data_IF_865882882250
#
_entry.id   IF_865882882250
#
_cell.length_a   1.000
_cell.length_b   1.000
_cell.length_c   1.000
_cell.angle_alpha   90.00
_cell.angle_beta   90.00
_cell.angle_gamma   90.00
#
_symmetry.space_group_name_H-M   'P 1'
#
loop_
_entity.id
_entity.type
_entity.pdbx_description
1 polymer ?
#
# COMPACT_ATOMS: atom_id res chain seq x y z
N UNK A 1 37.99 -26.25 11.43
CA UNK A 1 37.27 -25.34 12.40
C UNK A 1 36.29 -24.20 11.99
N UNK A 2 35.24 -24.96 12.54
CA UNK A 2 33.54 -24.43 11.50
C UNK A 2 33.25 -24.09 12.67
N UNK A 3 33.38 -23.50 13.19
CA UNK A 3 32.59 -22.67 14.92
C UNK A 3 31.85 -21.73 14.76
N UNK A 4 32.29 -20.50 13.59
CA UNK A 4 31.60 -19.93 13.01
C UNK A 4 30.64 -19.65 12.39
N UNK A 5 29.85 -20.57 11.56
CA UNK A 5 28.57 -20.53 11.28
C UNK A 5 27.59 -20.65 11.80
N UNK A 6 27.73 -21.62 13.00
CA UNK A 6 26.42 -21.63 13.83
C UNK A 6 26.07 -20.77 14.19
N UNK A 7 27.21 -20.28 15.08
CA UNK A 7 26.63 -18.17 15.63
C UNK A 7 26.13 -17.29 15.08
N UNK A 8 26.40 -17.18 13.18
CA UNK A 8 25.64 -16.39 12.47
C UNK A 8 23.69 -17.06 12.46
N UNK A 9 24.05 -18.32 12.23
CA UNK A 9 22.71 -18.93 11.81
C UNK A 9 21.43 -18.17 13.09
N UNK A 10 21.96 -18.65 14.68
CA UNK A 10 21.41 -18.55 15.67
C UNK A 10 20.91 -17.17 15.59
N UNK A 11 21.98 -16.30 15.48
CA UNK A 11 21.72 -14.64 15.44
C UNK A 11 20.51 -14.21 14.01
N UNK A 12 20.33 -15.11 13.02
CA UNK A 12 19.66 -14.27 11.86
C UNK A 12 18.24 -15.34 12.64
N UNK A 13 18.07 -16.63 13.18
CA UNK A 13 17.16 -16.73 13.67
C UNK A 13 16.41 -16.12 14.59
N UNK A 14 17.25 -15.90 15.81
CA UNK A 14 16.60 -14.98 16.61
C UNK A 14 16.08 -13.69 16.19
N UNK A 15 16.67 -12.69 15.24
CA UNK A 15 16.19 -11.71 14.88
C UNK A 15 14.72 -11.88 14.04
N UNK A 16 14.85 -12.91 13.36
CA UNK A 16 13.40 -13.62 12.68
C UNK A 16 12.33 -13.49 13.26
N UNK A 17 12.58 -14.27 14.76
CA UNK A 17 11.39 -14.49 15.40
C UNK A 17 11.18 -13.87 16.24
N UNK A 18 12.08 -12.81 16.45
CA UNK A 18 12.17 -11.15 17.23
C UNK A 18 10.85 -10.41 16.18
N UNK A 19 11.42 -10.27 15.22
CA UNK A 19 10.60 -9.66 14.00
C UNK A 19 9.25 -10.09 14.14
N UNK A 20 8.99 -11.52 13.78
CA UNK A 20 7.56 -12.38 14.05
C UNK A 20 7.14 -12.16 14.64
N UNK A 21 7.57 -11.98 16.10
CA UNK A 21 6.48 -11.57 17.31
C UNK A 21 6.71 -9.91 17.44
N UNK A 22 7.08 -9.12 17.22
CA UNK A 22 7.09 -7.65 17.26
C UNK A 22 5.84 -7.64 16.25
N UNK A 23 5.82 -7.78 14.83
CA UNK A 23 4.68 -8.01 14.06
C UNK A 23 3.37 -8.14 14.21
N UNK A 24 3.60 -9.62 14.99
CA UNK A 24 2.65 -10.06 15.96
C UNK A 24 1.95 -9.48 17.04
N UNK A 25 2.62 -8.72 17.78
CA UNK A 25 1.84 -7.66 18.48
C UNK A 25 1.47 -6.30 18.01
N UNK A 26 2.49 -5.76 17.51
CA UNK A 26 1.77 -4.77 16.28
C UNK A 26 0.28 -5.00 15.53
N UNK A 27 0.08 -6.14 15.12
CA UNK A 27 -1.07 -6.52 14.69
C UNK A 27 -1.91 -6.05 15.49
N UNK A 28 -2.01 -7.32 16.59
CA UNK A 28 -2.81 -7.28 17.71
C UNK A 28 -3.23 -6.10 18.53
N UNK A 29 -2.20 -5.09 18.19
CA UNK A 29 -2.54 -3.75 18.72
C UNK A 29 -3.57 -3.06 17.79
N UNK A 30 -2.82 -2.71 16.60
CA UNK A 30 -3.80 -2.18 15.32
C UNK A 30 -5.47 -2.58 15.58
N UNK A 31 -5.72 -4.01 15.86
CA UNK A 31 -6.68 -4.42 15.84
C UNK A 31 -7.79 -4.16 17.03
N UNK A 32 -6.69 -3.38 18.15
CA UNK A 32 -7.51 -2.97 19.36
C UNK A 32 -7.57 -1.61 19.08
N UNK A 33 -6.82 -0.84 18.78
CA UNK A 33 -6.56 0.64 18.66
C UNK A 33 -6.62 1.36 17.14
N UNK A 34 -7.87 1.97 17.02
CA UNK A 34 -7.58 2.39 15.89
C UNK A 34 -7.01 3.80 15.38
N UNK A 35 -6.25 4.32 16.50
CA UNK A 35 -5.90 5.33 16.34
C UNK A 35 -4.17 5.42 15.54
N UNK A 36 -4.15 3.68 15.45
CA UNK A 36 -2.47 3.37 14.97
C UNK A 36 -2.86 3.48 13.60
N UNK A 37 -3.75 3.37 12.87
CA UNK A 37 -4.19 3.10 11.73
C UNK A 37 -3.25 3.85 10.92
N UNK A 38 -3.34 5.48 11.40
CA UNK A 38 -2.36 6.86 10.32
C UNK A 38 -0.86 6.69 10.96
N UNK A 39 -0.43 6.07 11.70
CA UNK A 39 0.46 5.47 12.21
C UNK A 39 0.96 4.56 11.02
N UNK A 40 0.29 3.41 10.95
CA UNK A 40 1.06 2.63 9.45
C UNK A 40 0.95 3.26 8.60
N UNK A 41 -0.37 3.51 8.20
CA UNK A 41 -0.77 4.01 6.77
C UNK A 41 0.82 4.97 6.99
N UNK A 42 1.22 5.75 7.48
CA UNK A 42 2.47 6.85 7.45
C UNK A 42 3.70 5.79 7.33
N UNK A 43 4.11 5.04 7.94
CA UNK A 43 4.86 3.83 7.47
C UNK A 43 4.79 3.21 6.73
N UNK A 44 4.04 2.81 5.64
CA UNK A 44 3.66 2.80 4.45
C UNK A 44 3.75 3.47 3.16
N UNK A 45 4.24 5.01 3.52
CA UNK A 45 4.34 5.70 2.52
C UNK A 45 5.45 5.09 1.60
N UNK A 46 6.76 5.04 2.33
CA UNK A 46 7.92 4.29 1.27
C UNK A 46 7.22 3.39 0.06
N UNK A 47 6.42 2.82 0.63
CA UNK A 47 5.49 1.97 -0.71
C UNK A 47 5.07 2.68 -2.04
N UNK A 48 5.25 2.73 -3.37
CA UNK A 48 4.76 3.51 -4.14
C UNK A 48 3.41 3.21 -4.68
N UNK A 49 2.50 2.93 -3.59
CA UNK A 49 1.21 2.76 -3.61
C UNK A 49 0.30 3.89 -3.40
N UNK A 50 -1.16 3.38 -4.26
CA UNK A 50 -1.86 4.47 -3.58
C UNK A 50 -2.56 4.36 -2.23
N UNK A 51 -3.11 5.52 -1.85
CA UNK A 51 -3.61 5.13 -0.69
C UNK A 51 -4.75 4.40 -0.06
N UNK A 52 -5.62 4.10 -1.23
CA UNK A 52 -5.87 3.30 -1.39
C UNK A 52 -5.83 1.92 -1.31
N UNK A 53 -4.51 0.96 -1.22
CA UNK A 53 -3.66 0.41 -1.60
C UNK A 53 -2.88 -0.06 -0.07
N UNK A 54 -2.43 1.09 0.41
CA UNK A 54 -2.09 1.24 1.75
C UNK A 54 -3.16 1.03 3.07
N UNK A 55 -4.33 1.38 2.54
CA UNK A 55 -5.15 0.83 3.83
C UNK A 55 -5.77 0.06 3.31
N UNK A 56 -5.70 -1.42 2.28
CA UNK A 56 -5.95 -2.71 2.18
C UNK A 56 -5.43 -3.16 2.71
N UNK A 57 -3.34 -2.75 2.68
CA UNK A 57 -2.25 -3.46 3.40
C UNK A 57 -2.56 -3.29 4.66
N UNK A 58 -2.69 -1.86 5.64
CA UNK A 58 -3.40 -2.19 6.67
C UNK A 58 -4.11 -3.35 7.33
N UNK A 59 -5.37 -3.17 6.88
CA UNK A 59 -6.45 -4.67 7.03
C UNK A 59 -5.74 -5.80 7.38
N UNK A 60 -5.11 -5.92 6.01
CA UNK A 60 -4.23 -7.67 6.01
C UNK A 60 -2.78 -7.72 6.40
N UNK A 61 -2.71 -6.50 8.00
CA UNK A 61 -1.41 -6.68 8.64
C UNK A 61 -1.65 -8.57 9.30
N UNK A 62 -2.75 -8.30 10.02
CA UNK A 62 -3.06 -9.69 11.03
C UNK A 62 -2.38 -11.14 9.62
N UNK A 63 -3.00 -11.23 8.67
CA UNK A 63 -2.39 -11.89 7.47
C UNK A 63 -1.44 -12.14 7.55
N UNK A 64 -0.28 -11.14 7.09
CA UNK A 64 0.47 -10.71 6.96
C UNK A 64 1.69 -11.11 8.22
N UNK A 65 0.96 -10.74 9.56
CA UNK A 65 1.91 -11.83 10.78
C UNK A 65 1.79 -13.05 10.66
N UNK A 66 0.47 -13.64 10.13
CA UNK A 66 0.24 -15.17 10.23
C UNK A 66 1.15 -15.67 9.18
N UNK A 67 1.73 -15.10 7.82
CA UNK A 67 2.73 -15.58 6.98
C UNK A 67 4.10 -15.59 7.50
N UNK A 68 4.59 -14.92 8.00
CA UNK A 68 5.90 -15.20 9.04
C UNK A 68 5.98 -15.85 9.95
N UNK A 69 5.04 -16.50 10.66
CA UNK A 69 4.94 -17.46 11.29
C UNK A 69 5.57 -19.07 10.71
N UNK A 70 4.22 -18.78 9.28
CA UNK A 70 4.23 -20.10 8.32
C UNK A 70 5.79 -19.66 7.69
N UNK A 71 6.57 -18.72 7.31
CA UNK A 71 8.08 -18.81 7.11
C UNK A 71 9.07 -18.93 8.05
N UNK A 72 8.51 -19.44 9.09
CA UNK A 72 9.72 -19.71 9.90
C UNK A 72 10.42 -21.23 10.10
N UNK A 73 9.53 -22.19 9.62
CA UNK A 73 10.08 -23.49 9.58
C UNK A 73 11.36 -23.22 8.04
N UNK A 74 10.57 -22.82 7.38
CA UNK A 74 11.49 -22.68 5.70
C UNK A 74 12.65 -21.82 6.36
N UNK A 75 13.01 -20.40 6.89
CA UNK A 75 13.48 -20.25 7.46
C UNK A 75 14.45 -20.90 8.22
N UNK A 76 14.58 -21.76 9.23
CA UNK A 76 14.80 -22.46 10.05
C UNK A 76 15.93 -23.95 9.30
N UNK A 77 14.79 -24.19 8.88
CA UNK A 77 15.34 -25.47 7.92
C UNK A 77 16.53 -24.94 6.72
N UNK A 78 16.52 -23.52 6.18
CA UNK A 78 17.83 -23.24 5.40
C UNK A 78 18.50 -22.66 6.33
N UNK A 79 18.74 -21.93 6.93
CA UNK A 79 19.80 -21.96 8.23
C UNK A 79 20.48 -23.28 8.71
N UNK A 80 19.80 -24.25 9.11
CA UNK A 80 20.25 -25.26 10.18
C UNK A 80 21.37 -26.13 8.65
N UNK A 81 21.29 -26.04 7.22
CA UNK A 81 21.40 -26.74 6.23
C UNK A 81 21.11 -28.19 6.52
N UNK A 82 20.02 -28.25 6.84
CA UNK A 82 19.57 -29.37 7.24
C UNK A 82 18.49 -30.56 6.00
N UNK A 83 19.16 -31.79 5.94
CA UNK A 83 18.92 -32.71 4.59
C UNK A 83 17.35 -32.68 4.85
N UNK A 84 17.01 -32.25 3.83
CA UNK A 84 15.17 -32.39 3.90
C UNK A 84 14.75 -34.19 3.62
N UNK A 85 14.34 -34.60 5.25
CA UNK A 85 13.84 -36.06 5.50
C UNK A 85 12.81 -35.82 5.01
N UNK A 86 11.43 -36.77 4.99
CA UNK A 86 10.32 -36.81 4.05
C UNK A 86 9.35 -36.22 5.29
N UNK A 87 9.50 -36.25 6.22
CA UNK A 87 8.79 -35.51 7.66
C UNK A 87 8.65 -34.19 7.51
N UNK A 88 10.24 -33.37 6.89
CA UNK A 88 10.49 -32.13 6.78
C UNK A 88 9.69 -31.82 5.76
N UNK A 89 9.79 -32.44 4.72
CA UNK A 89 9.20 -32.13 3.30
C UNK A 89 7.67 -31.64 3.33
N UNK A 90 7.05 -33.01 3.95
CA UNK A 90 5.56 -32.25 4.25
C UNK A 90 5.35 -31.01 5.30
N UNK A 91 6.41 -30.93 6.06
CA UNK A 91 6.33 -29.50 6.62
C UNK A 91 6.68 -28.40 6.23
N UNK A 92 7.44 -28.34 4.93
CA UNK A 92 7.97 -27.22 4.34
C UNK A 92 6.49 -27.45 2.68
N UNK A 93 6.03 -28.47 2.05
CA UNK A 93 4.68 -27.97 1.52
C UNK A 93 3.94 -27.92 2.12
N UNK A 94 3.54 -28.14 3.77
CA UNK A 94 2.27 -27.45 3.95
C UNK A 94 2.70 -25.88 4.63
N UNK A 95 3.56 -25.19 5.03
CA UNK A 95 4.24 -23.73 5.23
C UNK A 95 3.87 -23.30 3.93
N UNK A 96 4.40 -23.40 2.86
CA UNK A 96 4.76 -22.98 1.15
C UNK A 96 2.91 -22.82 1.01
N UNK A 97 2.25 -24.27 1.11
CA UNK A 97 0.70 -24.23 0.93
C UNK A 97 0.07 -22.42 1.96
N UNK A 98 0.34 -22.55 3.05
CA UNK A 98 0.00 -21.93 4.15
C UNK A 98 0.04 -20.19 3.68
N UNK A 99 1.50 -19.97 3.08
CA UNK A 99 1.87 -18.76 2.61
C UNK A 99 1.28 -18.14 1.10
N UNK A 100 1.06 -19.12 0.57
CA UNK A 100 0.31 -19.04 -0.96
C UNK A 100 -1.36 -18.49 -0.28
N UNK A 101 -1.83 -19.09 0.37
CA UNK A 101 -3.38 -18.64 1.00
C UNK A 101 -3.62 -17.82 1.93
N UNK A 102 -2.07 -17.63 2.57
CA UNK A 102 -2.34 -15.96 3.29
C UNK A 102 -1.99 -14.79 2.09
N UNK A 103 -1.10 -15.39 0.89
CA UNK A 103 -1.19 -14.19 0.00
C UNK A 103 -2.34 -13.77 -0.99
N UNK A 104 -3.11 -14.93 -0.86
CA UNK A 104 -4.59 -14.85 -1.73
C UNK A 104 -5.61 -14.27 -1.14
N UNK A 105 -4.93 -14.35 0.58
CA UNK A 105 -5.72 -13.48 1.21
C UNK A 105 -5.73 -12.39 1.46
N UNK A 106 -5.12 -11.60 1.45
CA UNK A 106 -4.19 -10.46 1.63
C UNK A 106 -4.52 -9.47 0.08
N UNK A 107 -4.46 -10.41 -0.70
CA UNK A 107 -4.97 -9.74 -2.02
C UNK A 107 -6.63 -9.37 -2.38
N UNK A 108 -7.28 -10.52 -1.55
CA UNK A 108 -8.57 -10.59 -1.41
C UNK A 108 -9.12 -9.62 -0.12
N UNK A 109 -8.40 -8.96 0.56
CA UNK A 109 -8.76 -8.17 1.88
C UNK A 109 -8.37 -6.95 1.04
N UNK A 110 -7.56 -6.72 0.38
CA UNK A 110 -7.22 -5.31 -0.55
C UNK A 110 -7.92 -4.99 -1.22
N UNK A 111 -8.34 -6.32 -2.35
CA UNK A 111 -9.24 -5.64 -3.25
C UNK A 111 -10.66 -5.27 -2.67
N UNK A 112 -11.66 -6.64 -2.20
CA UNK A 112 -12.45 -6.78 -1.63
C UNK A 112 -13.36 -6.44 -0.59
N UNK A 113 -12.42 -6.73 0.69
CA UNK A 113 -12.57 -6.04 1.78
C UNK A 113 -13.16 -7.67 2.32
N UNK A 114 -12.86 -9.06 2.03
CA UNK A 114 -13.26 -10.33 2.30
C UNK A 114 -11.93 -11.17 2.40
N UNK A 115 -11.78 -11.81 3.65
CA UNK A 115 -12.80 -11.90 4.44
C UNK A 115 -13.17 -11.41 5.82
N UNK A 116 -14.01 -10.62 5.82
CA UNK A 116 -14.30 -9.50 7.12
C UNK A 116 -13.68 -9.81 8.20
N UNK A 117 -14.23 -10.81 8.41
CA UNK A 117 -13.03 -11.93 9.79
C UNK A 117 -11.56 -11.45 10.36
N UNK A 118 -11.27 -11.57 9.16
CA UNK A 118 -9.74 -11.23 9.19
C UNK A 118 -8.89 -9.44 9.01
N UNK A 119 -10.48 -8.87 9.05
CA UNK A 119 -10.21 -7.02 9.14
C UNK A 119 -10.32 -6.88 10.60
N UNK A 120 -9.73 -5.81 10.91
CA UNK A 120 -9.41 -5.50 11.89
C UNK A 120 -11.49 -4.43 12.10
N UNK A 121 -11.92 -4.50 13.11
CA UNK A 121 -13.08 -4.19 13.83
C UNK A 121 -13.65 -3.32 12.83
N UNK A 122 -13.24 -2.04 13.37
CA UNK A 122 -13.13 -0.90 12.82
C UNK A 122 -12.77 -0.21 11.54
N UNK A 123 -12.47 -1.21 10.82
CA UNK A 123 -12.24 -0.86 9.75
C UNK A 123 -13.60 -1.97 8.55
N UNK A 124 -13.63 -2.94 9.12
CA UNK A 124 -14.85 -4.19 8.44
C UNK A 124 -15.85 -3.75 7.29
N UNK A 125 -16.29 -1.65 8.63
CA UNK A 125 -17.36 -1.23 7.10
C UNK A 125 -16.96 -0.31 5.80
N UNK A 126 -15.42 -0.05 5.55
CA UNK A 126 -14.54 0.09 4.60
C UNK A 126 -14.97 -0.25 3.44
N UNK A 127 -15.18 -0.13 2.24
CA UNK A 127 -15.19 -0.32 1.01
C UNK A 127 -13.42 -0.91 0.52
N UNK A 128 -13.60 -2.32 -0.25
CA UNK A 128 -12.33 -2.30 -1.15
C UNK A 128 -11.86 -1.43 -2.21
N UNK A 129 -10.82 -1.60 -2.57
CA UNK A 129 -10.58 -0.97 -3.14
C UNK A 129 -11.38 -0.78 -4.96
N UNK A 130 -11.43 -1.88 -5.60
CA UNK A 130 -12.34 -2.22 -6.66
C UNK A 130 -13.88 -1.72 -6.15
N UNK A 131 -14.46 -1.40 -5.42
CA UNK A 131 -15.53 -0.56 -5.16
C UNK A 131 -15.27 0.74 -5.08
N UNK A 132 -13.99 1.32 -4.74
CA UNK A 132 -14.13 2.81 -4.66
C UNK A 132 -13.22 3.42 -5.92
N UNK A 133 -12.57 2.28 -6.71
CA UNK A 133 -12.50 2.76 -8.41
C UNK A 133 -13.44 2.30 -9.22
N UNK A 134 -14.53 1.48 -8.89
CA UNK A 134 -15.73 1.43 -9.52
C UNK A 134 -16.87 2.81 -9.58
N UNK A 135 -16.94 3.09 -8.11
CA UNK A 135 -18.00 4.11 -7.93
C UNK A 135 -16.99 5.57 -8.67
N UNK A 136 -15.39 5.82 -8.34
CA UNK A 136 -15.00 6.58 -9.12
C UNK A 136 -14.86 6.46 -10.49
N UNK A 137 -15.67 5.43 -11.36
CA UNK A 137 -14.89 5.48 -12.70
C UNK A 137 -17.09 6.10 -12.99
N UNK A 138 -17.87 5.36 -12.01
CA UNK A 138 -19.35 5.94 -12.63
C UNK A 138 -19.42 7.40 -12.35
N UNK A 139 -18.39 8.00 -11.36
CA UNK A 139 -18.94 9.52 -11.00
C UNK A 139 -18.23 10.20 -12.63
N UNK A 140 -17.07 9.80 -13.01
CA UNK A 140 -16.30 10.53 -14.32
C UNK A 140 -17.66 10.27 -15.67
N UNK A 141 -18.61 9.11 -15.80
CA UNK A 141 -19.45 8.97 -16.63
C UNK A 141 -20.03 9.69 -16.23
N UNK A 142 -20.92 10.37 -15.31
CA UNK A 142 -22.16 11.22 -14.22
C UNK A 142 -21.62 12.38 -15.25
N UNK A 143 -20.44 13.03 -14.84
CA UNK A 143 -19.70 14.35 -15.18
C UNK A 143 -20.11 14.51 -16.47
N UNK A 144 -19.38 13.78 -17.40
CA UNK A 144 -19.48 13.57 -18.89
C UNK A 144 -20.70 14.39 -19.56
N UNK A 145 -21.46 13.50 -19.04
CA UNK A 145 -22.88 13.76 -19.55
C UNK A 145 -23.36 14.65 -19.37
N UNK A 146 -23.26 14.93 -17.48
CA UNK A 146 -23.65 16.41 -17.38
C UNK A 146 -23.26 17.50 -18.43
N UNK A 147 -21.83 17.51 -18.39
CA UNK A 147 -21.18 18.24 -19.29
C UNK A 147 -21.78 18.47 -20.74
N UNK A 148 -22.05 17.61 -21.43
CA UNK A 148 -22.71 17.32 -22.97
C UNK A 148 -23.90 17.97 -22.80
N UNK A 149 -24.99 17.46 -21.63
CA UNK A 149 -26.56 17.95 -21.75
C UNK A 149 -26.65 19.41 -21.63
N UNK A 150 -25.33 19.73 -20.49
CA UNK A 150 -25.19 21.49 -20.08
C UNK A 150 -25.01 21.76 -21.53
N UNK A 151 -24.08 21.26 -22.38
CA UNK A 151 -23.64 22.07 -23.73
C UNK A 151 -24.92 22.14 -24.84
N UNK A 152 -25.25 20.96 -24.84
CA UNK A 152 -26.68 20.96 -25.55
C UNK A 152 -27.79 22.29 -25.24
N UNK A 153 -27.98 22.08 -24.58
CA UNK A 153 -28.66 23.30 -23.41
C UNK A 153 -28.27 24.52 -23.83
N UNK A 154 -27.16 25.11 -23.56
CA UNK A 154 -26.54 26.09 -24.04
C UNK A 154 -26.61 26.28 -25.37
N UNK A 155 -26.35 25.36 -26.45
CA UNK A 155 -26.46 25.30 -27.67
C UNK A 155 -27.94 26.10 -28.13
N UNK A 156 -29.05 25.47 -27.40
CA UNK A 156 -29.96 25.02 -27.89
C UNK A 156 -31.20 27.06 -27.39
N UNK A 157 -30.10 27.57 -26.59
CA UNK A 157 -30.78 29.08 -26.00
C UNK A 157 -29.82 30.10 -26.86
N UNK A 158 -29.40 29.49 -27.97
CA UNK A 158 -28.94 30.87 -29.00
C UNK A 158 -27.38 31.30 -27.90
N UNK A 159 -27.48 31.09 -27.32
CA UNK A 159 -25.60 31.06 -26.65
C UNK A 159 -24.62 30.47 -27.96
N UNK A 160 -24.25 31.50 -29.03
CA UNK A 160 -23.08 31.01 -29.35
C UNK A 160 -22.06 30.49 -28.80
N UNK A 161 -21.31 29.60 -29.20
CA UNK A 161 -20.21 28.70 -28.69
C UNK A 161 -19.24 29.73 -27.78
N UNK A 162 -18.63 29.34 -25.93
CA UNK A 162 -18.20 30.21 -25.67
C UNK A 162 -16.87 30.58 -26.51
N UNK A 163 -16.86 31.34 -27.12
CA UNK A 163 -15.53 32.13 -27.74
C UNK A 163 -14.40 31.69 -26.62
N UNK A 164 -13.57 30.86 -27.56
CA UNK A 164 -13.01 29.98 -26.65
C UNK A 164 -11.87 31.26 -25.82
N UNK A 165 -11.57 32.04 -24.92
CA UNK A 165 -11.03 33.19 -24.50
C UNK A 165 -9.88 32.12 -23.84
N UNK A 166 -8.71 32.45 -24.57
CA UNK A 166 -7.95 32.08 -24.28
C UNK A 166 -7.42 31.25 -22.71
N UNK A 167 -7.87 30.31 -22.45
CA UNK A 167 -6.84 29.10 -21.36
C UNK A 167 -6.08 29.91 -20.47
N UNK A 168 -6.58 29.91 -19.14
CA UNK A 168 -5.16 30.84 -18.23
C UNK A 168 -3.80 30.05 -18.25
N UNK A 169 -4.26 28.62 -18.73
CA UNK A 169 -2.71 28.43 -19.23
C UNK A 169 -1.74 28.99 -20.07
N UNK A 170 -2.42 29.71 -20.72
CA UNK A 170 -1.83 30.41 -22.36
C UNK A 170 -1.41 31.68 -21.46
N UNK A 171 -1.89 32.68 -20.30
CA UNK A 171 -2.11 33.75 -19.69
C UNK A 171 -0.82 33.20 -18.82
N UNK A 172 -0.59 31.90 -18.41
CA UNK A 172 0.42 31.70 -17.29
C UNK A 172 2.06 31.43 -18.21
N UNK A 173 1.63 30.78 -19.26
CA UNK A 173 3.03 31.02 -20.45
C UNK A 173 3.38 31.82 -21.14
N UNK A 174 2.15 33.00 -20.54
CA UNK A 174 2.69 34.43 -21.15
C UNK A 174 3.23 34.95 -19.72
N UNK A 175 3.07 35.10 -18.77
CA UNK A 175 4.05 35.57 -17.40
C UNK A 175 5.07 34.66 -17.25
N UNK A 176 5.23 33.68 -17.43
CA UNK A 176 6.65 33.01 -16.96
C UNK A 176 7.54 32.65 -17.95
N UNK A 177 7.74 33.62 -18.97
CA UNK A 177 8.48 34.04 -19.75
C UNK A 177 8.90 35.38 -19.47
N UNK A 178 8.78 36.32 -18.89
CA UNK A 178 8.81 37.48 -18.86
C UNK A 178 9.82 37.51 -17.34
N UNK A 179 9.90 36.26 -16.67
CA UNK A 179 10.11 36.43 -15.54
C UNK A 179 12.12 35.31 -14.86
N UNK A 180 12.44 35.20 -16.46
CA UNK A 180 13.80 34.79 -15.91
C UNK A 180 14.74 35.64 -16.26
N UNK A 181 14.88 36.87 -15.64
CA UNK A 181 15.85 38.26 -16.01
C UNK A 181 16.48 38.28 -14.47
N UNK A 182 15.64 38.04 -13.57
CA UNK A 182 16.35 38.63 -11.95
C UNK A 182 17.28 37.52 -11.54
N UNK A 183 18.61 37.93 -11.47
CA UNK A 183 18.87 38.21 -10.60
C UNK A 183 19.66 37.01 -9.59
N UNK A 184 20.51 36.28 -9.91
CA UNK A 184 21.21 35.72 -8.41
C UNK A 184 21.93 36.42 -7.46
N UNK A 185 21.84 36.16 -6.54
CA UNK A 185 22.59 36.22 -5.43
C UNK A 185 23.17 34.92 -4.61
N UNK A 186 23.85 34.32 -4.29
CA UNK A 186 24.37 33.19 -4.00
C UNK A 186 24.88 33.26 -2.28
N UNK A 187 23.90 33.53 -1.18
CA UNK A 187 24.11 33.37 0.18
C UNK A 187 24.85 31.79 0.31
N UNK A 188 25.88 31.81 1.02
CA UNK A 188 26.27 30.59 1.69
C UNK A 188 26.68 31.40 3.33
N UNK A 189 25.92 30.26 3.79
CA UNK A 189 26.16 30.02 5.18
C UNK A 189 27.41 29.27 5.54
N UNK A 190 28.57 30.12 6.46
CA UNK A 190 29.98 29.25 6.86
C UNK A 190 29.56 28.40 7.77
N UNK A 191 30.24 27.13 8.06
CA UNK A 191 30.24 25.91 8.64
C UNK A 191 30.52 26.35 10.43
N UNK A 192 29.76 25.45 10.94
CA UNK A 192 30.29 25.34 12.64
C UNK A 192 29.76 23.55 12.40
#
# INVERSE_FOLDING_TARGET
MSGGGCGVAYVIGLVWMTGAAFMTWKAAQLWRNATLVDFFLASFTVLPFGQEVRRGEVRSVGVTATSLWAITPLVFLGLLDAEMTGGQAAVVLMAVLIVLACMACEISIILFNVPARLVPPHMRSEPGTVVLWRARRARKKSLGFGRRVGMLRAYRRGMSAPRRTATAREARLSEGRASSHETGTSHFPPHL
#
